data_IF_887059325829
#
_entry.id   IF_887059325829
#
_cell.length_a   1.000
_cell.length_b   1.000
_cell.length_c   1.000
_cell.angle_alpha   90.00
_cell.angle_beta   90.00
_cell.angle_gamma   90.00
#
_symmetry.space_group_name_H-M   'P 1'
#
loop_
_entity.id
_entity.type
_entity.pdbx_description
1 polymer ?
#
# COMPACT_ATOMS: atom_id res chain seq x y z
N UNK A 1 12.49 -13.74 11.56
CA UNK A 1 12.33 -14.34 10.63
C UNK A 1 12.70 -13.39 8.96
N UNK A 2 13.86 -13.58 8.66
CA UNK A 2 14.83 -12.37 7.76
C UNK A 2 13.82 -12.59 6.42
N UNK A 3 13.27 -13.44 5.71
CA UNK A 3 12.76 -13.77 4.58
C UNK A 3 11.89 -12.51 4.10
N UNK A 4 10.68 -12.81 5.11
CA UNK A 4 9.36 -11.75 5.10
C UNK A 4 9.39 -10.38 4.62
N UNK A 5 10.94 -10.23 5.95
CA UNK A 5 11.26 -8.61 5.88
C UNK A 5 11.82 -8.10 4.82
N UNK A 6 12.62 -8.82 4.47
CA UNK A 6 13.25 -8.68 3.14
C UNK A 6 12.30 -8.58 2.01
N UNK A 7 11.68 -9.67 1.71
CA UNK A 7 10.62 -9.72 0.50
C UNK A 7 9.50 -8.41 0.95
N UNK A 8 9.20 -7.77 2.43
CA UNK A 8 8.62 -6.59 2.22
C UNK A 8 9.07 -5.64 1.79
N UNK A 9 10.15 -5.71 2.39
CA UNK A 9 11.20 -4.00 2.19
C UNK A 9 11.52 -3.49 0.84
N UNK A 10 11.68 -4.72 -0.18
CA UNK A 10 11.82 -4.76 -2.11
C UNK A 10 10.61 -4.04 -2.14
N UNK A 11 9.58 -4.91 -2.03
CA UNK A 11 8.12 -4.92 -2.99
C UNK A 11 7.44 -3.89 -2.27
N UNK A 12 7.44 -3.34 -1.41
CA UNK A 12 6.95 -1.97 -0.98
C UNK A 12 7.34 -0.75 -1.76
N UNK A 13 8.50 -0.20 -1.86
CA UNK A 13 9.21 0.94 -3.03
C UNK A 13 8.67 0.16 -4.58
N UNK A 14 8.75 -0.94 -4.95
CA UNK A 14 8.23 -1.61 -6.34
C UNK A 14 7.05 -1.32 -6.34
N UNK A 15 5.66 -1.21 -5.26
CA UNK A 15 4.33 -1.47 -5.29
C UNK A 15 4.06 0.43 -5.64
N UNK A 16 4.96 1.05 -4.73
CA UNK A 16 4.89 2.60 -4.67
C UNK A 16 5.06 3.69 -5.67
N UNK A 17 5.85 2.67 -6.61
CA UNK A 17 7.31 3.67 -7.45
C UNK A 17 7.25 2.80 -8.74
N UNK A 18 7.08 1.77 -8.99
CA UNK A 18 6.93 0.77 -10.35
C UNK A 18 5.63 -0.01 -10.61
N UNK A 19 4.89 0.12 -10.02
CA UNK A 19 3.66 -0.34 -10.28
C UNK A 19 2.78 0.09 -10.95
N UNK A 20 2.95 0.96 -11.19
CA UNK A 20 1.94 1.78 -12.13
C UNK A 20 2.82 2.86 -13.27
N UNK A 21 3.90 2.41 -13.88
CA UNK A 21 4.65 2.73 -14.84
C UNK A 21 5.93 3.75 -14.17
N UNK A 22 6.00 4.74 -15.24
CA UNK A 22 6.76 5.73 -15.14
C UNK A 22 8.45 5.68 -14.78
N UNK A 23 8.45 4.52 -14.69
CA UNK A 23 10.40 4.06 -14.47
C UNK A 23 10.83 3.25 -15.96
N UNK A 24 12.29 3.39 -16.41
CA UNK A 24 12.40 2.57 -17.26
C UNK A 24 13.14 1.08 -17.02
N UNK A 25 12.62 0.07 -17.36
CA UNK A 25 13.03 -1.51 -16.72
C UNK A 25 14.34 -1.53 -16.33
N UNK A 26 15.62 -1.06 -16.80
CA UNK A 26 16.45 -0.84 -16.32
C UNK A 26 16.91 -0.36 -14.57
N UNK A 27 16.01 0.86 -14.47
CA UNK A 27 16.08 1.79 -13.64
C UNK A 27 15.32 0.87 -12.35
N UNK A 28 14.53 0.57 -12.50
CA UNK A 28 13.69 0.28 -11.71
C UNK A 28 14.20 -0.89 -10.30
N UNK A 29 15.29 -1.44 -10.61
CA UNK A 29 16.06 -2.47 -9.22
C UNK A 29 16.95 -1.11 -8.49
N UNK A 30 17.24 -0.27 -9.17
CA UNK A 30 18.10 1.30 -8.81
C UNK A 30 17.48 1.34 -7.92
N UNK A 31 16.04 2.13 -8.10
CA UNK A 31 14.75 3.19 -7.66
C UNK A 31 14.22 1.97 -6.38
N UNK A 32 14.12 0.57 -6.38
CA UNK A 32 13.64 -0.22 -5.48
C UNK A 32 14.72 -0.18 -4.02
N UNK A 33 16.21 -0.60 -4.59
CA UNK A 33 16.99 -0.75 -3.60
C UNK A 33 17.13 1.08 -2.79
N UNK A 34 17.14 2.05 -3.62
CA UNK A 34 17.30 3.08 -2.83
C UNK A 34 16.33 3.66 -1.76
N UNK A 35 15.31 3.81 -2.39
CA UNK A 35 14.06 3.73 -1.59
C UNK A 35 13.29 2.63 -0.83
N UNK A 36 13.92 1.70 -1.13
CA UNK A 36 13.99 0.33 0.49
C UNK A 36 13.49 0.70 1.68
N UNK A 37 15.30 1.36 1.69
CA UNK A 37 15.13 2.19 3.50
C UNK A 37 13.71 2.39 4.02
N UNK A 38 13.75 3.37 3.33
CA UNK A 38 12.43 4.13 3.57
C UNK A 38 10.64 3.58 3.50
N UNK A 39 10.30 3.14 2.01
CA UNK A 39 9.01 2.95 2.03
C UNK A 39 8.84 1.54 2.71
N UNK A 40 10.34 0.44 2.34
CA UNK A 40 10.37 -0.92 2.96
C UNK A 40 10.54 -0.76 4.51
N UNK A 41 11.22 -0.37 5.13
CA UNK A 41 11.16 0.19 6.69
C UNK A 41 9.99 0.54 7.32
N UNK A 42 9.34 1.65 6.51
CA UNK A 42 7.95 1.86 7.10
C UNK A 42 6.79 0.99 7.06
N UNK A 43 6.41 0.17 5.69
CA UNK A 43 6.23 -0.95 5.65
C UNK A 43 6.54 -2.02 7.00
N UNK A 44 7.22 -2.01 7.33
CA UNK A 44 7.92 -3.37 8.04
C UNK A 44 7.56 -3.00 9.61
N UNK A 45 7.60 -1.69 9.45
CA UNK A 45 7.44 -1.24 11.02
C UNK A 45 5.79 -1.43 11.60
N UNK A 46 4.88 -0.49 10.10
CA UNK A 46 3.48 -0.38 10.32
C UNK A 46 3.49 -1.73 10.82
N UNK A 47 3.38 -2.53 10.22
CA UNK A 47 3.27 -4.49 10.05
C UNK A 47 3.68 -4.78 11.81
N UNK A 48 5.00 -4.63 11.96
CA UNK A 48 5.25 -4.91 13.34
C UNK A 48 4.25 -4.47 14.49
N UNK A 49 4.03 -3.52 14.38
CA UNK A 49 3.06 -2.43 15.21
C UNK A 49 1.37 -3.07 15.57
N UNK A 50 1.78 -3.08 14.07
CA UNK A 50 0.06 -3.56 14.18
C UNK A 50 -0.39 -4.63 14.57
N UNK A 51 0.67 -6.08 14.14
CA UNK A 51 0.56 -7.30 14.33
C UNK A 51 1.25 -7.57 16.68
N UNK A 52 1.87 -6.81 17.36
CA UNK A 52 2.16 -6.49 18.45
C UNK A 52 0.80 -5.56 19.59
N UNK A 53 -0.06 -5.50 18.62
CA UNK A 53 -0.78 -4.62 19.37
C UNK A 53 -2.23 -4.92 18.95
N UNK A 54 -2.37 -5.89 18.42
CA UNK A 54 -3.23 -6.93 18.01
C UNK A 54 -4.48 -5.73 17.07
N UNK A 55 -4.42 -4.85 17.11
CA UNK A 55 -5.32 -4.10 15.93
C UNK A 55 -5.36 -4.31 15.02
N UNK A 56 -4.33 -5.21 14.00
CA UNK A 56 -4.79 -5.76 12.87
C UNK A 56 -5.02 -4.82 11.65
N UNK A 57 -5.49 -5.34 9.99
CA UNK A 57 -6.08 -4.94 9.55
C UNK A 57 -6.25 -3.11 9.79
N UNK A 58 -7.40 -2.68 10.35
CA UNK A 58 -7.63 -1.41 10.59
C UNK A 58 -6.24 -0.52 11.12
N UNK A 59 -5.55 -0.67 12.13
CA UNK A 59 -4.61 -0.13 12.61
C UNK A 59 -3.14 -0.19 11.62
N UNK A 60 -3.30 -1.01 10.52
CA UNK A 60 -2.10 -1.34 9.56
C UNK A 60 -2.74 -0.08 8.40
N UNK A 61 -3.98 0.08 7.97
CA UNK A 61 -4.78 0.78 7.41
C UNK A 61 -4.38 2.39 8.08
N UNK A 62 -4.26 2.42 8.91
CA UNK A 62 -4.37 4.04 10.14
C UNK A 62 -3.23 4.80 10.33
N UNK A 63 -1.61 3.69 10.43
CA UNK A 63 -0.51 3.75 10.09
C UNK A 63 -0.22 3.87 8.83
N UNK A 64 -1.10 3.49 7.90
CA UNK A 64 0.17 3.82 6.31
C UNK A 64 -0.54 5.01 5.95
N UNK A 65 -1.77 5.72 6.49
CA UNK A 65 -2.93 6.84 6.40
C UNK A 65 -1.30 7.86 6.96
N UNK A 66 -1.12 7.49 8.05
CA UNK A 66 -0.09 8.48 8.67
C UNK A 66 1.52 8.45 8.18
N UNK A 67 1.88 7.20 7.60
CA UNK A 67 2.81 7.43 6.81
C UNK A 67 2.96 7.84 5.57
N UNK A 68 1.44 7.96 4.96
CA UNK A 68 1.56 8.99 3.48
C UNK A 68 2.04 10.33 4.30
N UNK A 69 0.93 10.85 5.18
CA UNK A 69 1.57 12.41 5.67
C UNK A 69 2.39 12.77 6.17
N UNK A 70 3.40 11.36 6.71
CA UNK A 70 5.15 11.72 6.79
C UNK A 70 5.61 11.60 5.33
N UNK A 71 6.05 10.72 4.39
CA UNK A 71 6.26 10.85 3.20
C UNK A 71 6.20 12.54 2.73
N UNK A 72 4.66 12.60 2.29
CA UNK A 72 4.48 13.40 1.41
C UNK A 72 4.32 15.01 2.19
N UNK A 73 4.10 15.17 3.85
CA UNK A 73 4.10 16.53 4.21
C UNK A 73 5.70 16.57 5.22
N UNK A 74 6.37 15.90 5.54
CA UNK A 74 7.28 16.18 6.09
C UNK A 74 9.03 15.34 5.35
N UNK A 75 8.73 14.44 4.64
CA UNK A 75 10.07 14.30 4.42
C UNK A 75 10.44 14.27 2.67
N UNK A 76 9.36 14.05 1.62
CA UNK A 76 9.73 14.56 0.29
C UNK A 76 8.96 16.17 0.26
N UNK A 77 7.98 16.13 1.41
CA UNK A 77 7.13 17.53 1.25
C UNK A 77 6.63 17.66 -0.30
N UNK A 78 5.91 17.16 -0.62
CA UNK A 78 5.28 16.83 -2.22
C UNK A 78 4.19 17.34 -2.41
N UNK A 79 3.26 17.10 -0.98
CA UNK A 79 2.76 17.78 -0.86
C UNK A 79 2.09 19.12 -1.01
N UNK A 80 3.47 19.68 -0.33
CA UNK A 80 3.03 21.17 -0.27
C UNK A 80 3.92 22.26 -1.22
N UNK A 81 4.59 21.27 -1.81
CA UNK A 81 5.65 21.87 -3.00
C UNK A 81 5.03 21.65 -4.48
N UNK A 82 4.47 22.99 -5.18
CA UNK A 82 4.04 23.34 -5.72
C UNK A 82 4.43 22.95 -7.67
N UNK A 83 5.91 22.87 -7.36
CA UNK A 83 6.96 22.65 -8.19
C UNK A 83 7.09 21.21 -8.12
N UNK A 84 6.85 19.98 -7.17
CA UNK A 84 7.24 18.67 -7.30
C UNK A 84 7.59 18.09 -8.34
N UNK A 85 6.89 18.07 -9.36
CA UNK A 85 7.02 17.80 -10.76
C UNK A 85 7.24 17.98 -11.97
N UNK A 86 7.75 19.75 -11.61
CA UNK A 86 7.98 20.36 -12.82
C UNK A 86 9.17 20.02 -13.84
N UNK A 87 9.95 19.07 -13.64
CA UNK A 87 11.02 18.60 -14.40
C UNK A 87 10.56 16.82 -14.64
N UNK A 88 9.34 16.90 -14.48
CA UNK A 88 8.95 15.43 -15.31
C UNK A 88 7.83 15.45 -15.85
N UNK A 89 7.64 14.43 -16.39
CA UNK A 89 6.16 14.32 -18.04
C UNK A 89 4.86 14.45 -16.82
N UNK A 90 4.86 14.54 -15.13
CA UNK A 90 3.99 14.70 -14.89
C UNK A 90 3.80 16.28 -14.32
N UNK A 91 4.95 16.87 -14.48
CA UNK A 91 4.05 19.03 -14.49
C UNK A 91 2.72 18.92 -14.94
N UNK A 92 1.74 18.37 -15.90
CA UNK A 92 0.99 18.56 -16.28
C UNK A 92 -0.58 18.08 -15.00
N UNK A 93 -0.17 17.21 -14.42
CA UNK A 93 -1.19 16.57 -13.62
C UNK A 93 -1.24 17.68 -12.06
N UNK A 94 0.34 17.99 -11.66
CA UNK A 94 0.31 18.71 -10.42
C UNK A 94 -0.55 20.37 -11.08
N UNK A 95 -0.35 20.96 -12.29
CA UNK A 95 -0.74 21.88 -12.99
C UNK A 95 -2.59 21.62 -12.74
N UNK A 96 -2.75 20.66 -12.33
CA UNK A 96 -4.31 20.05 -12.45
C UNK A 96 -4.97 20.20 -11.59
N UNK A 97 -4.37 19.46 -10.78
CA UNK A 97 -4.25 19.61 -9.26
C UNK A 97 -4.73 21.15 -8.14
N UNK A 98 -3.50 22.00 -9.25
CA UNK A 98 -4.02 23.16 -8.53
C UNK A 98 -5.30 23.94 -8.23
N UNK A 99 -6.50 23.33 -9.43
CA UNK A 99 -7.96 23.39 -9.47
C UNK A 99 -8.81 22.86 -7.91
N UNK A 100 -7.95 22.10 -7.04
CA UNK A 100 -8.68 21.68 -5.89
C UNK A 100 -7.89 22.24 -4.45
N UNK A 101 -6.93 23.62 -4.63
CA UNK A 101 -6.15 23.87 -3.66
C UNK A 101 -7.48 23.98 -2.68
N UNK A 102 -6.96 23.57 -1.06
CA UNK A 102 -7.59 24.04 -0.27
C UNK A 102 -7.02 25.71 0.44
N UNK A 103 -8.12 26.42 0.25
CA UNK A 103 -7.61 27.76 0.94
C UNK A 103 -7.03 27.61 2.42
N UNK A 104 -5.82 28.37 2.08
CA UNK A 104 -5.28 28.58 3.82
C UNK A 104 -4.10 27.30 4.23
N UNK A 105 -4.76 26.40 3.51
CA UNK A 105 -3.48 25.47 3.96
C UNK A 105 -2.12 24.53 2.94
N UNK A 106 -2.24 25.38 1.59
CA UNK A 106 -1.01 25.12 0.82
C UNK A 106 -1.46 23.95 0.20
N UNK A 107 -2.47 22.57 -0.06
CA UNK A 107 -2.18 22.01 -0.56
C UNK A 107 -3.41 21.97 -1.42
N UNK A 108 -3.25 20.49 -2.11
CA UNK A 108 -4.54 20.34 -3.06
C UNK A 108 -5.24 18.98 -2.84
N UNK A 109 -6.33 19.11 -2.69
CA UNK A 109 -6.72 17.61 -2.22
C UNK A 109 -7.22 16.49 -2.95
N UNK A 110 -6.55 16.88 -4.31
CA UNK A 110 -6.30 15.98 -5.06
C UNK A 110 -5.08 14.99 -5.21
N UNK A 111 -4.14 15.82 -4.72
CA UNK A 111 -2.36 15.48 -4.38
C UNK A 111 -2.77 15.09 -2.85
N UNK A 112 -3.53 15.26 -2.20
CA UNK A 112 -4.07 14.65 -0.80
C UNK A 112 -3.69 13.21 -0.99
N UNK A 113 -5.16 13.19 -1.78
CA UNK A 113 -5.74 11.75 -2.27
C UNK A 113 -4.59 10.45 -3.07
N UNK A 114 -4.04 11.65 -3.98
CA UNK A 114 -3.02 10.75 -4.66
C UNK A 114 -1.92 10.47 -4.04
N UNK A 115 -1.24 11.32 -3.12
CA UNK A 115 -0.34 10.98 -2.48
C UNK A 115 -0.59 10.11 -0.94
N UNK A 116 -1.29 10.38 -0.27
CA UNK A 116 -1.80 9.30 1.59
C UNK A 116 -2.64 8.42 0.27
N UNK A 117 -3.04 8.40 -0.36
CA UNK A 117 -4.19 7.21 -1.21
C UNK A 117 -3.09 5.98 -1.48
N UNK A 118 -2.41 6.58 -2.17
CA UNK A 118 -0.81 5.65 -2.91
C UNK A 118 -0.45 4.79 -1.63
N UNK A 119 0.23 6.05 -0.68
CA UNK A 119 0.85 5.54 0.51
C UNK A 119 0.13 4.25 1.06
N UNK A 120 -1.34 4.27 1.26
CA UNK A 120 -2.01 3.56 2.28
C UNK A 120 -2.12 2.06 0.84
N UNK A 121 -2.81 2.43 -0.18
CA UNK A 121 -2.88 1.09 -0.44
C UNK A 121 -1.43 0.39 -1.60
N UNK A 122 -0.74 1.38 -2.09
CA UNK A 122 0.12 1.01 -2.63
C UNK A 122 1.59 0.72 -1.71
N UNK A 123 2.20 1.32 -1.35
CA UNK A 123 3.52 1.35 -0.42
C UNK A 123 3.28 0.81 0.78
N UNK A 124 2.09 0.61 1.20
CA UNK A 124 1.60 -0.30 2.89
C UNK A 124 0.81 -1.24 2.35
N UNK A 125 -0.47 -1.26 2.56
CA UNK A 125 -1.64 -2.54 2.30
C UNK A 125 -1.33 -3.49 1.13
N UNK A 126 -1.15 -3.31 -0.18
CA UNK A 126 -0.60 -4.07 -1.25
C UNK A 126 0.81 -4.92 -1.19
N UNK A 127 1.87 -4.55 -0.77
CA UNK A 127 2.93 -5.46 -0.04
C UNK A 127 2.74 -6.31 0.86
N UNK A 128 2.28 -5.66 1.90
CA UNK A 128 1.64 -6.73 3.20
C UNK A 128 0.76 -7.50 3.15
N UNK A 129 -0.10 -7.38 2.26
CA UNK A 129 -1.21 -8.36 1.65
C UNK A 129 -0.34 -10.01 0.91
N UNK A 130 0.17 -9.07 0.04
CA UNK A 130 1.19 -9.76 -0.65
C UNK A 130 2.13 -10.65 -0.13
N UNK A 131 3.19 -10.09 0.59
CA UNK A 131 3.65 -11.16 1.41
C UNK A 131 3.78 -11.92 2.31
N UNK A 132 2.27 -11.48 2.95
CA UNK A 132 1.84 -12.39 4.55
C UNK A 132 1.02 -13.45 3.80
N UNK A 133 0.37 -13.49 2.21
CA UNK A 133 0.18 -14.42 1.96
C UNK A 133 0.54 -15.22 1.27
N UNK A 134 2.52 -15.18 1.60
CA UNK A 134 3.45 -16.12 1.09
C UNK A 134 3.70 -17.02 2.75
N UNK A 135 3.38 -16.09 3.59
CA UNK A 135 3.75 -16.48 4.95
C UNK A 135 2.72 -17.91 5.55
N UNK A 136 2.90 -18.99 6.12
CA UNK A 136 2.35 -19.93 6.63
C UNK A 136 0.63 -19.09 8.09
N UNK A 137 -0.20 -19.53 7.64
CA UNK A 137 -1.32 -19.45 8.46
C UNK A 137 -0.60 -18.64 9.77
N UNK A 138 -0.30 -19.77 10.50
CA UNK A 138 0.65 -19.57 12.00
C UNK A 138 1.46 -18.66 12.34
N UNK A 139 1.87 -18.01 11.57
CA UNK A 139 3.15 -17.01 11.79
C UNK A 139 2.71 -15.96 10.70
N UNK A 140 1.81 -15.18 10.40
CA UNK A 140 0.96 -14.03 9.43
C UNK A 140 1.01 -13.56 9.94
N UNK A 141 -0.22 -13.91 11.57
CA UNK A 141 -0.63 -12.77 12.80
C UNK A 141 0.43 -12.35 13.76
N UNK A 142 2.02 -12.87 13.49
CA UNK A 142 2.68 -13.09 14.52
C UNK A 142 3.47 -11.95 14.18
N UNK A 143 4.66 -11.03 14.87
CA UNK A 143 5.50 -10.34 15.07
C UNK A 143 6.12 -11.41 14.25
N UNK A 144 7.44 -10.89 13.26
CA UNK A 144 8.33 -11.34 12.28
C UNK A 144 9.47 -10.86 13.41
N UNK A 145 10.26 -10.02 14.12
CA UNK A 145 11.03 -9.45 14.49
C UNK A 145 11.58 -9.45 15.97
N UNK A 146 12.34 -9.66 16.75
CA UNK A 146 12.58 -8.90 17.95
C UNK A 146 12.71 -7.46 18.27
N UNK A 147 13.21 -7.23 19.50
CA UNK A 147 13.17 -5.96 19.66
C UNK A 147 14.33 -5.10 18.88
N UNK A 148 15.93 -5.81 19.15
CA UNK A 148 16.47 -5.60 18.11
C UNK A 148 16.52 -5.14 16.91
N UNK A 149 15.86 -6.33 16.26
CA UNK A 149 15.20 -6.77 14.56
C UNK A 149 14.84 -5.21 14.49
N UNK A 150 13.62 -4.96 15.11
CA UNK A 150 13.02 -3.42 15.46
C UNK A 150 13.56 -2.30 15.69
N UNK A 151 14.53 -2.25 16.06
CA UNK A 151 15.26 -1.28 16.35
C UNK A 151 15.98 -1.22 15.10
N UNK A 152 16.23 -1.76 14.07
CA UNK A 152 17.00 -1.79 13.41
C UNK A 152 16.23 -1.45 12.16
N UNK A 153 15.28 -1.71 12.26
CA UNK A 153 14.26 -1.10 11.28
C UNK A 153 13.96 0.29 11.25
N UNK A 154 13.75 1.01 12.67
CA UNK A 154 13.80 1.95 13.01
C UNK A 154 14.50 2.82 12.29
N UNK A 155 16.11 2.48 12.31
CA UNK A 155 17.12 2.98 12.29
C UNK A 155 17.11 3.38 10.93
N UNK A 156 16.87 2.21 10.09
CA UNK A 156 16.79 1.89 8.60
C UNK A 156 15.72 2.94 8.17
N UNK A 157 14.70 2.98 8.81
CA UNK A 157 13.82 3.77 8.45
C UNK A 157 14.09 5.19 8.60
N UNK A 158 14.35 5.81 9.13
CA UNK A 158 14.97 6.98 10.06
C UNK A 158 15.89 7.60 8.75
N UNK A 159 17.16 6.55 8.86
CA UNK A 159 17.92 7.22 8.12
C UNK A 159 17.49 7.39 6.21
N UNK A 160 16.88 6.30 5.59
CA UNK A 160 16.48 6.08 4.39
C UNK A 160 15.26 7.62 4.33
N UNK A 161 14.71 7.77 5.67
CA UNK A 161 13.50 9.15 5.28
C UNK A 161 14.92 10.77 4.80
N UNK A 162 15.43 10.41 5.93
CA UNK A 162 16.44 11.51 5.95
C UNK A 162 17.70 11.53 5.13
N UNK A 163 17.60 10.34 3.86
CA UNK A 163 18.25 10.92 2.72
C UNK A 163 17.29 11.15 1.84
N UNK A 164 16.06 10.90 1.74
CA UNK A 164 15.37 11.67 1.22
C UNK A 164 15.29 13.37 0.91
N UNK A 165 14.46 13.16 2.50
CA UNK A 165 14.96 14.91 2.70
C UNK A 165 15.87 15.38 2.62
N UNK A 166 17.31 15.01 2.32
CA UNK A 166 18.52 15.66 2.38
C UNK A 166 18.48 15.91 0.56
N UNK A 167 17.93 15.23 -0.03
CA UNK A 167 18.07 15.44 -1.88
C UNK A 167 17.33 16.88 -2.23
N UNK A 168 18.17 18.06 -1.63
CA UNK A 168 17.50 19.13 -2.27
C UNK A 168 17.39 19.49 -3.98
N UNK A 169 17.63 18.81 -4.62
CA UNK A 169 17.00 18.71 -5.90
C UNK A 169 15.52 18.20 -6.06
N UNK A 170 15.63 16.88 -5.52
CA UNK A 170 14.44 16.33 -5.72
C UNK A 170 13.45 17.34 -4.91
N UNK A 171 13.64 17.87 -4.27
CA UNK A 171 12.75 18.96 -3.07
C UNK A 171 12.92 20.37 -4.02
N UNK A 172 13.65 20.60 -4.59
CA UNK A 172 13.71 21.52 -5.29
C UNK A 172 13.77 22.99 -4.85
N UNK A 173 14.74 22.85 -3.65
CA UNK A 173 14.82 23.77 -2.30
C UNK A 173 14.16 23.98 -1.42
N UNK A 174 12.74 23.43 -2.23
CA UNK A 174 11.05 23.89 -1.16
C UNK A 174 11.60 23.09 0.32
N UNK A 175 11.30 24.31 1.02
CA UNK A 175 10.72 24.16 2.45
C UNK A 175 9.15 24.26 2.99
N UNK A 176 8.26 23.59 3.15
CA UNK A 176 6.96 23.75 4.18
C UNK A 176 7.23 24.56 4.83
N UNK A 177 6.04 25.45 5.40
CA UNK A 177 6.42 26.61 6.49
C UNK A 177 5.95 25.70 8.06
N UNK A 178 6.11 26.20 9.13
CA UNK A 178 5.71 25.63 10.34
C UNK A 178 4.54 25.81 10.58
N UNK A 179 3.89 25.81 9.88
CA UNK A 179 2.60 25.72 9.95
C UNK A 179 1.68 24.39 9.21
N UNK A 180 2.41 24.08 7.95
CA UNK A 180 1.72 23.18 7.32
C UNK A 180 3.08 21.95 8.13
N UNK A 181 4.26 21.99 8.68
CA UNK A 181 4.47 20.63 9.13
C UNK A 181 3.96 20.69 10.46
N UNK A 182 3.31 21.54 11.28
CA UNK A 182 2.93 21.44 12.55
C UNK A 182 1.00 20.41 12.45
N UNK A 183 0.66 21.05 11.25
CA UNK A 183 -0.82 20.38 11.27
C UNK A 183 -0.60 19.02 10.76
N UNK A 184 0.35 18.83 9.51
CA UNK A 184 1.28 17.45 9.30
C UNK A 184 1.27 16.18 10.17
N UNK A 185 2.37 17.43 11.47
CA UNK A 185 2.19 16.16 12.18
C UNK A 185 1.49 16.04 13.72
N UNK A 186 0.10 17.06 13.74
CA UNK A 186 -0.92 16.66 14.79
C UNK A 186 -1.62 16.06 13.79
N UNK A 187 -1.87 15.60 12.59
CA UNK A 187 -2.64 14.63 12.00
C UNK A 187 -1.87 13.09 12.21
N UNK A 188 -0.67 13.31 11.74
CA UNK A 188 -0.19 11.83 12.38
C UNK A 188 0.00 11.23 13.71
N UNK A 189 -0.16 12.43 14.17
CA UNK A 189 -0.16 11.82 15.77
C UNK A 189 -1.91 11.58 16.08
N UNK A 190 -2.36 11.93 15.63
CA UNK A 190 -4.20 11.82 16.12
C UNK A 190 -4.41 10.33 14.95
N UNK A 191 -3.91 9.97 13.79
CA UNK A 191 -3.43 8.53 13.38
C UNK A 191 -2.87 7.59 14.03
N UNK A 192 -1.89 7.90 14.61
CA UNK A 192 -1.42 6.91 15.13
C UNK A 192 -1.60 6.42 16.16
N UNK A 193 -2.39 7.35 17.39
CA UNK A 193 -3.27 7.54 18.27
C UNK A 193 -4.78 6.76 18.30
N UNK A 194 -5.06 7.03 17.07
CA UNK A 194 -6.19 5.80 16.50
C UNK A 194 -6.11 4.81 16.44
N UNK A 195 -4.63 4.10 15.51
CA UNK A 195 -4.53 2.51 15.15
C UNK A 195 -4.04 2.14 16.91
N UNK A 196 -3.32 2.60 17.52
CA UNK A 196 -2.91 1.97 18.63
C UNK A 196 -4.07 2.29 19.33
N UNK A 197 -5.13 2.79 19.54
CA UNK A 197 -6.69 2.78 20.41
C UNK A 197 -7.59 1.83 19.55
N UNK A 198 -7.45 1.25 18.42
CA UNK A 198 -8.02 0.29 17.54
C UNK A 198 -7.74 -1.00 18.36
N UNK A 199 -9.21 -1.47 18.72
CA UNK A 199 -9.08 -3.32 19.42
C UNK A 199 -9.99 -4.07 17.88
N UNK A 200 -9.72 -5.17 17.94
CA UNK A 200 -10.06 -6.24 16.81
C UNK A 200 -11.54 -5.84 17.43
N UNK A 201 -12.79 -6.12 17.11
CA UNK A 201 -14.30 -6.42 17.63
C UNK A 201 -14.37 -7.60 17.17
N UNK A 202 -15.58 -8.23 18.07
CA UNK A 202 -15.94 -9.86 17.67
C UNK A 202 -16.18 -9.86 16.08
N UNK A 203 -16.29 -11.22 16.42
CA UNK A 203 -16.15 -11.87 14.69
C UNK A 203 -18.38 -11.57 14.52
N UNK A 204 -18.28 -11.16 13.48
CA UNK A 204 -19.40 -10.75 13.00
C UNK A 204 -20.84 -11.61 13.40
N UNK A 205 -21.76 -11.48 12.84
CA UNK A 205 -22.94 -11.93 12.25
C UNK A 205 -23.07 -13.01 11.52
N UNK A 206 -23.36 -14.69 11.56
CA UNK A 206 -22.52 -15.97 11.08
C UNK A 206 -22.80 -16.15 9.79
N UNK A 207 -23.55 -14.69 9.11
CA UNK A 207 -23.42 -14.32 7.52
C UNK A 207 -22.27 -15.08 6.85
N UNK A 208 -22.61 -15.40 5.62
CA UNK A 208 -20.66 -15.58 5.13
C UNK A 208 -20.52 -14.70 4.22
N UNK A 209 -19.05 -14.49 4.32
CA UNK A 209 -18.46 -13.64 3.66
C UNK A 209 -18.45 -13.76 1.95
N UNK A 210 -18.65 -12.87 1.05
CA UNK A 210 -18.90 -12.57 -0.12
C UNK A 210 -17.92 -13.26 -0.43
N UNK A 211 -18.09 -13.58 -1.90
CA UNK A 211 -16.58 -14.13 -2.78
C UNK A 211 -15.68 -13.28 -2.56
N UNK A 212 -14.23 -13.89 -2.59
CA UNK A 212 -12.93 -12.61 -2.56
C UNK A 212 -12.99 -11.69 -3.40
N UNK A 213 -13.41 -12.08 -4.46
CA UNK A 213 -13.18 -11.62 -5.87
C UNK A 213 -14.05 -9.77 -5.82
N UNK A 214 -14.88 -10.29 -4.62
CA UNK A 214 -15.66 -8.68 -5.07
C UNK A 214 -14.81 -7.89 -4.37
N UNK A 215 -14.44 -8.07 -3.26
CA UNK A 215 -13.44 -7.64 -2.39
C UNK A 215 -12.32 -6.18 -3.67
N UNK A 216 -11.74 -7.64 -4.05
CA UNK A 216 -10.93 -7.05 -5.53
C UNK A 216 -11.46 -6.18 -6.11
N UNK A 217 -13.19 -6.36 -7.08
CA UNK A 217 -13.50 -5.53 -7.46
C UNK A 217 -13.61 -4.06 -6.99
N UNK A 218 -14.13 -4.05 -5.88
CA UNK A 218 -14.78 -2.78 -5.30
C UNK A 218 -13.17 -1.59 -4.91
N UNK A 219 -12.16 -2.40 -4.36
CA UNK A 219 -11.37 -1.51 -4.73
C UNK A 219 -10.65 -1.43 -5.67
N UNK A 220 -10.96 -2.08 -6.40
CA UNK A 220 -10.03 -1.86 -8.25
C UNK A 220 -10.67 -0.96 -8.69
N UNK A 221 -12.38 -0.77 -8.66
CA UNK A 221 -12.86 0.22 -8.68
C UNK A 221 -12.74 1.16 -8.22
N UNK A 222 -12.20 1.52 -7.14
CA UNK A 222 -12.31 2.56 -6.06
C UNK A 222 -10.40 3.39 -6.30
N UNK A 223 -9.88 2.14 -6.86
CA UNK A 223 -8.36 2.62 -7.58
C UNK A 223 -8.80 3.48 -8.55
N UNK A 224 -8.93 3.04 -9.36
CA UNK A 224 -9.29 3.38 -10.77
C UNK A 224 -10.15 4.31 -11.08
N UNK A 225 -11.10 5.24 -9.80
CA UNK A 225 -11.73 6.24 -9.73
C UNK A 225 -10.75 7.34 -10.20
N UNK A 226 -9.59 7.41 -9.58
CA UNK A 226 -8.65 8.20 -9.98
C UNK A 226 -8.85 8.85 -11.27
N UNK A 227 -8.78 10.56 -11.75
CA UNK A 227 -8.43 10.41 -12.70
C UNK A 227 -10.34 10.84 -13.62
N UNK A 228 -11.47 9.90 -13.60
CA UNK A 228 -13.03 10.01 -13.54
C UNK A 228 -13.39 11.43 -13.64
N UNK A 229 -13.02 12.03 -13.18
CA UNK A 229 -13.35 13.59 -12.94
C UNK A 229 -12.38 14.78 -13.01
N UNK A 230 -12.08 15.69 -13.53
CA UNK A 230 -11.17 16.73 -12.45
C UNK A 230 -11.72 17.30 -12.10
N UNK A 231 -11.01 18.29 -11.13
CA UNK A 231 -11.25 19.19 -9.76
C UNK A 231 -12.02 18.73 -8.78
N UNK A 232 -12.76 19.38 -8.32
CA UNK A 232 -13.19 19.23 -6.74
C UNK A 232 -14.92 18.04 -7.16
N UNK A 233 -15.06 17.87 -8.48
CA UNK A 233 -16.13 16.76 -8.70
C UNK A 233 -15.07 15.23 -8.89
N UNK A 234 -14.09 15.25 -9.32
CA UNK A 234 -12.68 14.15 -9.19
C UNK A 234 -12.58 13.81 -7.54
N UNK A 235 -11.85 14.72 -7.16
CA UNK A 235 -11.94 14.42 -5.33
C UNK A 235 -13.09 14.46 -4.51
N UNK A 236 -14.38 14.51 -4.89
CA UNK A 236 -15.91 13.84 -4.10
C UNK A 236 -16.17 12.71 -4.90
N UNK A 237 -15.76 12.22 -6.20
CA UNK A 237 -16.18 10.81 -6.99
C UNK A 237 -14.25 9.99 -6.19
N UNK A 238 -13.69 10.25 -6.30
CA UNK A 238 -12.24 9.11 -5.72
C UNK A 238 -12.64 9.56 -4.48
N UNK A 239 -13.01 10.31 -3.57
CA UNK A 239 -13.17 10.08 -1.86
C UNK A 239 -14.65 9.31 -1.81
N UNK A 240 -15.94 9.72 -2.43
CA UNK A 240 -16.68 8.35 -2.00
C UNK A 240 -16.50 7.15 -2.39
N UNK A 241 -15.94 6.81 -3.97
CA UNK A 241 -15.74 5.56 -4.16
C UNK A 241 -14.36 4.76 -3.03
N UNK A 242 -13.46 5.42 -2.33
CA UNK A 242 -12.47 4.77 -1.20
C UNK A 242 -12.86 4.49 0.10
N UNK A 243 -13.81 5.79 0.09
CA UNK A 243 -14.59 5.63 1.29
C UNK A 243 -15.97 4.77 1.06
N UNK A 244 -16.47 4.02 0.18
CA UNK A 244 -17.63 3.35 -0.32
C UNK A 244 -16.75 1.98 -0.16
N UNK A 245 -15.69 1.69 -0.58
CA UNK A 245 -14.95 0.28 -0.54
C UNK A 245 -14.60 0.31 0.62
N UNK A 246 -13.82 1.26 2.01
CA UNK A 246 -13.39 0.98 2.55
C UNK A 246 -14.46 0.25 3.79
N UNK A 247 -15.78 1.28 3.82
CA UNK A 247 -17.29 0.71 4.72
C UNK A 247 -17.78 -0.75 3.89
N UNK A 248 -17.35 -0.91 3.01
CA UNK A 248 -18.25 -2.31 2.24
C UNK A 248 -17.14 -3.36 2.86
N UNK A 249 -15.35 -3.47 2.41
CA UNK A 249 -14.28 -4.35 3.09
C UNK A 249 -14.34 -4.60 4.97
N UNK A 250 -14.99 -3.05 5.36
CA UNK A 250 -15.01 -3.47 6.87
C UNK A 250 -15.85 -4.06 6.94
N UNK A 251 -17.12 -3.89 6.47
CA UNK A 251 -18.39 -4.44 6.88
C UNK A 251 -18.47 -6.18 6.39
N UNK A 252 -17.87 -6.36 5.40
CA UNK A 252 -17.46 -7.63 5.05
C UNK A 252 -16.60 -8.65 5.83
N UNK A 253 -15.43 -7.79 6.17
CA UNK A 253 -14.40 -8.29 6.94
C UNK A 253 -15.10 -8.87 7.99
N UNK A 254 -15.86 -8.48 8.76
CA UNK A 254 -16.72 -8.89 10.13
C UNK A 254 -17.67 -10.00 9.94
N UNK A 255 -17.74 -10.89 8.34
CA UNK A 255 -18.59 -11.96 8.31
C UNK A 255 -18.03 -13.21 7.94
N UNK A 256 -18.55 -14.35 8.41
CA UNK A 256 -18.16 -15.41 8.56
C UNK A 256 -17.34 -16.15 7.72
N UNK A 257 -15.98 -16.60 7.75
CA UNK A 257 -15.33 -17.06 6.55
C UNK A 257 -14.32 -16.30 5.92
N UNK A 258 -14.66 -14.81 6.08
CA UNK A 258 -13.30 -13.33 5.54
C UNK A 258 -12.05 -13.85 6.09
N UNK A 259 -11.24 -13.77 5.30
CA UNK A 259 -9.83 -14.59 5.31
C UNK A 259 -8.87 -13.83 4.43
N UNK A 260 -7.40 -14.40 4.48
CA UNK A 260 -6.33 -13.98 3.65
C UNK A 260 -6.88 -14.23 2.29
N UNK A 261 -7.33 -14.69 1.86
CA UNK A 261 -8.13 -14.80 -0.07
C UNK A 261 -8.54 -13.07 0.03
N UNK A 262 -9.73 -13.25 0.76
CA UNK A 262 -10.41 -11.36 0.61
C UNK A 262 -9.42 -10.54 1.20
N UNK A 263 -8.59 -10.50 1.56
CA UNK A 263 -7.64 -9.58 2.53
C UNK A 263 -6.39 -9.28 0.80
N UNK A 264 -5.68 -10.39 0.23
CA UNK A 264 -4.95 -10.28 -0.59
C UNK A 264 -6.24 -10.08 -1.81
N UNK A 265 -6.94 -10.49 -2.25
CA UNK A 265 -8.02 -9.92 -3.24
C UNK A 265 -8.29 -8.32 -3.36
N UNK A 266 -8.53 -7.85 -2.00
CA UNK A 266 -8.63 -6.02 -2.10
C UNK A 266 -7.62 -5.27 -2.14
N UNK A 267 -6.37 -5.96 -1.49
CA UNK A 267 -5.02 -5.50 -2.07
C UNK A 267 -4.63 -5.84 -3.25
N UNK A 268 -5.00 -6.52 -4.19
CA UNK A 268 -4.78 -6.74 -5.50
C UNK A 268 -5.52 -6.04 -6.08
N UNK A 269 -6.81 -5.32 -5.83
CA UNK A 269 -7.77 -4.02 -6.51
C UNK A 269 -7.25 -2.96 -6.88
N UNK A 270 -6.16 -3.09 -6.34
CA UNK A 270 -5.20 -1.28 -6.22
C UNK A 270 -4.07 -1.76 -6.75
N UNK A 271 -3.67 -2.86 -7.08
CA UNK A 271 -2.66 -2.75 -7.57
C UNK A 271 -2.77 -3.43 -9.20
N UNK A 272 -3.89 -4.11 -9.39
CA UNK A 272 -3.75 -4.16 -10.77
C UNK A 272 -4.39 -2.88 -11.53
N UNK A 273 -4.96 -2.13 -10.29
CA UNK A 273 -5.48 -0.40 -10.98
C UNK A 273 -4.67 0.26 -11.11
N UNK A 274 -3.65 0.23 -10.57
CA UNK A 274 -2.31 0.61 -10.76
C UNK A 274 -1.32 0.36 -11.84
N UNK A 275 -1.06 -0.98 -12.28
CA UNK A 275 -0.83 -1.44 -13.12
C UNK A 275 -1.75 -1.42 -14.42
N UNK A 276 -3.01 -0.95 -14.51
CA UNK A 276 -4.11 -0.80 -15.64
C UNK A 276 -3.62 0.39 -15.94
N UNK A 277 -3.78 1.50 -15.11
CA UNK A 277 -3.20 2.97 -14.87
C UNK A 277 -2.35 3.22 -15.71
N UNK A 278 -0.70 2.21 -15.60
CA UNK A 278 0.58 2.64 -15.75
C UNK A 278 0.21 2.78 -17.54
N UNK A 279 -0.59 2.25 -18.50
CA UNK A 279 -0.56 2.80 -19.86
C UNK A 279 -0.95 4.32 -20.26
N UNK A 280 -1.60 4.82 -19.00
CA UNK A 280 -2.43 6.54 -19.23
C UNK A 280 -1.16 7.24 -18.45
N UNK A 281 -0.65 7.01 -17.70
CA UNK A 281 0.57 7.08 -16.78
C UNK A 281 1.84 8.16 -17.50
N UNK A 282 2.28 9.38 -17.60
CA UNK A 282 3.28 9.76 -18.13
C UNK A 282 4.83 8.70 -17.53
N UNK A 283 6.13 9.59 -17.90
CA UNK A 283 7.00 8.87 -17.04
C UNK A 283 8.15 10.04 -16.39
N UNK A 284 8.68 9.35 -15.62
CA UNK A 284 9.19 10.66 -14.28
C UNK A 284 11.01 11.10 -15.21
N UNK A 285 10.92 10.54 -16.26
CA UNK A 285 11.91 11.47 -16.95
C UNK A 285 11.62 10.62 -18.72
N UNK A 286 11.92 12.14 -19.68
CA UNK A 286 11.61 11.46 -21.33
C UNK A 286 12.05 9.98 -21.37
N UNK A 287 11.16 9.64 -22.07
CA UNK A 287 11.17 8.04 -22.32
C UNK A 287 10.66 7.80 -24.37
N UNK A 288 11.24 6.88 -24.22
CA UNK A 288 11.23 6.44 -26.04
C UNK A 288 9.44 6.15 -26.14
N UNK A 289 8.52 5.68 -27.18
CA UNK A 289 7.38 5.03 -26.72
C UNK A 289 7.74 3.39 -26.91
N UNK A 290 8.60 3.15 -26.55
CA UNK A 290 9.01 1.87 -26.82
C UNK A 290 9.22 1.05 -25.45
N UNK A 291 10.05 1.91 -24.70
CA UNK A 291 10.68 1.65 -23.19
C UNK A 291 9.80 2.26 -22.15
N UNK A 292 8.52 3.01 -22.54
CA UNK A 292 7.23 3.46 -21.64
C UNK A 292 6.48 2.28 -22.10
N UNK A 293 6.08 1.79 -22.86
CA UNK A 293 5.08 0.34 -23.24
C UNK A 293 5.82 -0.89 -22.32
N UNK A 294 7.30 -1.24 -22.74
CA UNK A 294 8.12 -2.00 -22.26
C UNK A 294 8.13 -1.79 -20.41
N UNK A 295 7.95 -0.79 -19.93
CA UNK A 295 8.01 -0.97 -18.35
C UNK A 295 6.46 -1.44 -18.09
N UNK A 296 5.45 -0.23 -18.67
CA UNK A 296 3.87 -0.93 -18.60
C UNK A 296 4.17 -2.56 -18.36
N UNK A 297 4.50 -2.75 -19.53
CA UNK A 297 4.29 -4.09 -19.44
C UNK A 297 4.75 -5.14 -18.46
N UNK A 298 6.41 -4.74 -18.33
CA UNK A 298 6.71 -5.72 -16.99
C UNK A 298 6.36 -5.18 -15.82
N UNK A 299 5.71 -3.88 -15.64
CA UNK A 299 5.06 -3.87 -14.06
C UNK A 299 4.14 -4.66 -14.05
N UNK A 300 3.27 -4.68 -15.36
CA UNK A 300 2.10 -5.56 -15.37
C UNK A 300 2.19 -7.06 -15.45
N UNK A 301 3.13 -7.26 -16.10
CA UNK A 301 3.94 -9.28 -15.57
C UNK A 301 4.01 -9.20 -14.23
N UNK A 302 4.58 -8.51 -13.71
CA UNK A 302 4.63 -8.90 -12.30
C UNK A 302 3.82 -8.81 -11.41
N UNK A 303 3.11 -7.52 -12.02
CA UNK A 303 1.59 -7.39 -10.72
C UNK A 303 0.99 -9.09 -10.89
N UNK A 304 0.70 -9.50 -12.57
CA UNK A 304 -0.09 -10.66 -12.29
C UNK A 304 0.67 -11.88 -12.04
N UNK A 305 2.17 -12.21 -11.94
CA UNK A 305 2.58 -13.21 -11.53
C UNK A 305 2.99 -13.51 -10.20
N UNK A 306 2.99 -11.79 -9.26
CA UNK A 306 3.17 -12.40 -7.94
C UNK A 306 2.11 -12.43 -7.24
N UNK A 307 0.57 -11.87 -7.97
CA UNK A 307 -0.36 -12.29 -7.55
C UNK A 307 -1.06 -13.47 -7.58
N UNK A 308 -0.94 -14.14 -8.53
CA UNK A 308 -1.03 -15.43 -9.16
C UNK A 308 -0.56 -16.60 -8.11
N UNK A 309 0.84 -16.47 -8.12
CA UNK A 309 1.67 -16.85 -6.77
C UNK A 309 0.77 -16.89 -5.52
N UNK A 310 0.58 -15.72 -5.11
CA UNK A 310 -0.19 -15.44 -4.04
C UNK A 310 -1.23 -16.09 -3.57
N UNK A 311 -2.05 -16.22 -4.81
CA UNK A 311 -3.67 -16.83 -5.02
C UNK A 311 -3.10 -18.45 -4.56
N UNK A 312 -2.58 -19.02 -5.81
CA UNK A 312 -2.03 -20.13 -5.56
C UNK A 312 -1.60 -20.23 -4.07
N UNK A 313 -0.87 -19.72 -3.58
CA UNK A 313 0.21 -20.11 -1.95
C UNK A 313 -1.04 -20.22 -0.70
N UNK A 314 -2.08 -19.14 -1.05
CA UNK A 314 -3.24 -19.55 0.09
C UNK A 314 -4.49 -20.24 -0.42
N UNK A 315 -4.65 -20.53 -1.77
CA UNK A 315 -5.63 -21.55 -1.89
C UNK A 315 -5.15 -23.09 -1.20
N UNK A 316 -3.43 -23.27 -1.30
CA UNK A 316 -2.96 -24.69 -0.78
C UNK A 316 -3.26 -24.76 0.24
N UNK A 317 -3.39 -23.23 1.06
CA UNK A 317 -3.37 -23.46 2.88
C UNK A 317 -4.67 -24.37 3.15
N UNK A 318 -5.95 -24.21 2.36
CA UNK A 318 -7.01 -24.64 2.80
C UNK A 318 -7.14 -26.38 2.82
N UNK A 319 -6.37 -27.01 2.31
CA UNK A 319 -6.43 -28.21 1.95
C UNK A 319 -5.43 -29.30 4.11
N UNK A 320 -6.11 -28.94 4.89
CA UNK A 320 -5.50 -30.19 6.10
C UNK A 320 -6.90 -31.13 5.94
N UNK A 321 -6.95 -32.17 5.34
CA UNK A 321 -8.38 -32.69 5.78
C UNK A 321 -8.94 -33.55 4.97
N UNK A 322 -8.30 -34.60 4.25
CA UNK A 322 -9.15 -35.72 2.97
C UNK A 322 -7.54 -36.58 3.02
N UNK A 323 -6.20 -37.10 3.91
CA UNK A 323 -5.47 -37.74 3.43
C UNK A 323 -5.27 -38.71 4.64
N UNK A 324 -6.40 -38.62 5.96
CA UNK A 324 -6.60 -39.25 7.13
C UNK A 324 -7.27 -40.28 7.57
N UNK A 325 -8.78 -40.41 6.74
CA UNK A 325 -9.80 -41.29 6.83
C UNK A 325 -9.53 -42.68 5.71
N UNK A 326 -8.63 -43.59 5.90
CA UNK A 326 -8.78 -44.42 4.77
C UNK A 326 -7.51 -46.05 5.24
N UNK A 327 -7.40 -46.34 6.22
CA UNK A 327 -6.53 -46.67 6.80
C UNK A 327 -7.05 -47.43 8.19
N UNK A 328 -8.51 -48.22 7.97
CA UNK A 328 -8.52 -49.21 9.30
C UNK A 328 -7.92 -50.47 8.99
N UNK A 329 -7.40 -51.03 8.98
CA UNK A 329 -6.57 -52.86 8.62
C UNK A 329 -8.23 -53.22 9.30
N UNK A 330 -8.28 -54.62 8.15
CA UNK A 330 -9.10 -55.35 9.03
C UNK A 330 -8.39 -56.00 10.38
N UNK A 331 -9.14 -55.80 11.41
CA UNK A 331 -8.49 -56.48 12.55
C UNK A 331 -8.73 -58.40 12.15
N UNK A 332 -7.45 -59.40 12.55
CA UNK A 332 -7.31 -60.27 12.48
C UNK A 332 -7.80 -60.38 13.64
N UNK A 333 -8.64 -61.69 13.54
CA UNK A 333 -9.31 -62.65 14.92
C UNK A 333 -10.05 -64.05 14.58
N UNK A 334 -9.18 -65.17 14.59
CA UNK A 334 -10.06 -66.03 14.75
C UNK A 334 -11.29 -66.58 13.92
#
# INVERSE_FOLDING_TARGET
MWVPVFALLLLAPWAAECSWGGFAPADVPFVVVVLAPMYGGAAVLIREVARRTGGGWPAIVLLAAAFGWVQAGLVDQSLFNPRFLDDTEFAGLEAAAAGTRVPGLGFSAEQLLAYVGNHVALSICAPIAVVESFVGRERRGRPWLGGAGLAVMGVVYVLGSCAVFADDQGRKGFLASPVQLGGTVLVVLVLVAAALLVRRGPAGDGRPAPRAVWAGVVTGVAGFSAGWAPGWAGVAVQTAALASAGVLVLWWSRRAGWGQRHVLAAAAGFLVAASAGAYLAPNYAPASPAVAVASDVTGSVITVVLLAAAFVRVGRERVPGRAAVGRRAPAGGE
#
